data_IF_079221000693
#
_entry.id   IF_079221000693
#
_cell.length_a   1.000
_cell.length_b   1.000
_cell.length_c   1.000
_cell.angle_alpha   90.00
_cell.angle_beta   90.00
_cell.angle_gamma   90.00
#
_symmetry.space_group_name_H-M   'P 1'
#
loop_
_entity.id
_entity.type
_entity.pdbx_description
1 polymer ?
#
# COMPACT_ATOMS: atom_id res chain seq x y z
N UNK A 1 -4.71 17.69 -3.45
CA UNK A 1 -4.00 16.54 -2.96
C UNK A 1 -4.83 16.71 -1.29
N UNK A 2 -5.19 15.64 -0.82
CA UNK A 2 -6.21 15.37 0.90
C UNK A 2 -5.41 14.94 1.38
N UNK A 3 -5.55 15.10 2.96
CA UNK A 3 -5.34 13.86 3.68
C UNK A 3 -6.42 13.94 4.59
N UNK A 4 -6.76 12.30 4.37
CA UNK A 4 -7.90 11.63 5.45
C UNK A 4 -7.22 10.98 6.31
N UNK A 5 -8.28 10.79 7.68
CA UNK A 5 -8.19 9.86 8.70
C UNK A 5 -8.67 8.30 7.77
N UNK A 6 -8.04 7.70 8.46
CA UNK A 6 -8.50 5.89 7.83
C UNK A 6 -9.04 5.89 9.01
N UNK A 7 -10.56 5.13 9.23
CA UNK A 7 -11.63 4.80 9.71
C UNK A 7 -11.08 3.34 10.08
N UNK A 8 -11.18 2.43 8.91
CA UNK A 8 -11.27 1.29 9.18
C UNK A 8 -10.53 0.47 7.89
N UNK A 9 -9.18 -0.23 8.48
CA UNK A 9 -8.75 -0.91 6.59
C UNK A 9 -9.52 -2.23 6.61
N UNK A 10 -10.36 -2.54 5.81
CA UNK A 10 -11.64 -3.52 5.21
C UNK A 10 -10.88 -4.97 5.12
N UNK A 11 -9.49 -4.54 3.68
CA UNK A 11 -9.30 -5.60 2.94
C UNK A 11 -7.97 -5.13 2.67
N UNK A 12 -6.66 -6.03 2.51
CA UNK A 12 -5.89 -5.71 2.31
C UNK A 12 -5.24 -6.95 0.95
N UNK A 13 -5.63 -6.05 -0.49
CA UNK A 13 -5.82 -7.29 -1.42
C UNK A 13 -4.43 -7.17 -1.96
N UNK A 14 -3.41 -6.16 -2.35
CA UNK A 14 -2.01 -6.78 -2.04
C UNK A 14 -0.99 -6.12 -1.00
N UNK A 15 0.20 -6.43 -1.63
CA UNK A 15 1.11 -5.23 -0.59
C UNK A 15 1.11 -3.95 -1.61
N UNK A 16 0.32 -3.60 -2.46
CA UNK A 16 0.24 -2.22 -3.13
C UNK A 16 -0.98 -1.94 -2.93
N UNK A 17 -1.96 -2.48 -2.63
CA UNK A 17 -3.37 -2.17 -2.80
C UNK A 17 -4.26 -2.52 -1.95
N UNK A 18 -4.83 -1.21 -1.09
CA UNK A 18 -5.65 -1.61 0.08
C UNK A 18 -7.16 -1.17 -0.04
N UNK A 19 -8.25 -2.09 0.45
CA UNK A 19 -9.85 -1.35 1.15
C UNK A 19 -9.59 -0.60 1.79
N UNK A 20 -9.94 0.63 1.88
CA UNK A 20 -10.54 1.20 3.46
C UNK A 20 -11.37 1.96 3.68
N UNK A 21 -11.70 2.46 4.59
CA UNK A 21 -13.02 3.11 4.87
C UNK A 21 -12.68 4.59 5.36
N UNK A 22 -12.25 5.76 4.71
CA UNK A 22 -11.90 6.98 4.93
C UNK A 22 -12.85 7.61 5.79
N UNK A 23 -12.33 8.83 6.44
CA UNK A 23 -13.30 9.53 7.39
C UNK A 23 -13.28 10.99 6.42
N UNK A 24 -14.88 11.28 6.55
CA UNK A 24 -14.74 12.65 5.42
C UNK A 24 -15.15 13.72 6.32
N UNK A 25 -15.59 13.43 7.48
CA UNK A 25 -15.52 14.49 8.51
C UNK A 25 -17.66 14.75 8.82
N UNK A 26 -18.01 15.17 9.89
CA UNK A 26 -19.28 15.05 9.81
C UNK A 26 -19.95 13.69 9.53
N UNK A 27 -19.91 12.50 10.66
CA UNK A 27 -20.01 11.42 10.18
C UNK A 27 -20.14 10.80 9.10
N UNK A 28 -19.56 11.41 7.83
CA UNK A 28 -19.64 11.52 6.66
C UNK A 28 -18.54 9.85 6.69
N UNK A 29 -18.23 8.78 5.43
CA UNK A 29 -17.25 8.05 5.13
C UNK A 29 -17.29 7.83 4.28
N UNK A 30 -16.03 7.09 3.64
CA UNK A 30 -16.45 6.98 2.01
C UNK A 30 -15.15 5.71 1.91
N UNK A 31 -15.50 4.34 1.50
CA UNK A 31 -14.69 2.76 1.22
C UNK A 31 -15.01 3.58 -0.43
N UNK A 32 -12.89 3.00 -0.17
CA UNK A 32 -11.95 3.58 -1.32
C UNK A 32 -11.26 2.15 -1.14
N UNK A 33 -10.67 2.07 -2.85
CA UNK A 33 -9.68 1.07 -2.70
C UNK A 33 -8.84 2.15 -3.35
N UNK A 34 -7.41 1.99 -2.38
CA UNK A 34 -5.79 2.70 -2.79
C UNK A 34 -5.36 1.78 -3.54
N UNK A 35 -4.34 2.48 -3.86
CA UNK A 35 -3.45 2.12 -4.91
C UNK A 35 -1.39 2.29 -4.26
N UNK A 36 -1.06 2.18 -3.44
CA UNK A 36 -0.06 2.74 -3.21
C UNK A 36 0.72 3.32 -4.02
N UNK A 37 0.93 5.41 -3.77
CA UNK A 37 1.34 5.57 -5.03
C UNK A 37 3.14 5.59 -4.88
N UNK A 38 4.08 5.34 -5.86
CA UNK A 38 5.19 5.45 -6.01
C UNK A 38 6.16 3.70 -6.05
N UNK A 39 5.28 2.58 -5.59
CA UNK A 39 5.60 1.88 -5.33
C UNK A 39 5.16 0.57 -6.49
N UNK A 40 6.03 -0.57 -6.30
CA UNK A 40 5.11 -1.83 -7.14
C UNK A 40 5.55 -3.18 -6.17
N UNK A 41 4.35 -4.18 -5.66
CA UNK A 41 4.82 -5.01 -4.82
C UNK A 41 5.15 -6.53 -6.04
N UNK A 42 5.89 -7.30 -5.74
CA UNK A 42 5.67 -9.00 -6.48
C UNK A 42 4.38 -8.98 -6.33
N UNK A 43 3.55 -9.70 -6.76
CA UNK A 43 2.16 -10.50 -7.00
C UNK A 43 1.83 -11.47 -6.29
N UNK A 44 0.54 -11.81 -5.78
CA UNK A 44 0.29 -12.82 -4.58
C UNK A 44 -0.63 -13.77 -5.69
N UNK A 45 -1.03 -13.21 -6.86
CA UNK A 45 -1.61 -14.20 -7.50
C UNK A 45 -1.03 -14.11 -9.40
N UNK A 46 0.23 -15.28 -8.78
CA UNK A 46 0.88 -15.50 -10.07
C UNK A 46 1.17 -17.47 -9.84
N UNK A 47 1.67 -17.47 -10.92
CA UNK A 47 2.04 -19.23 -11.20
C UNK A 47 3.67 -18.92 -10.97
N UNK A 48 4.58 -18.21 -10.57
CA UNK A 48 5.49 -17.73 -10.04
C UNK A 48 5.27 -18.38 -8.70
N UNK A 49 6.10 -19.38 -8.26
CA UNK A 49 5.97 -19.37 -6.92
C UNK A 49 6.85 -18.70 -6.01
N UNK A 50 7.89 -18.12 -6.57
CA UNK A 50 8.77 -16.97 -6.01
C UNK A 50 8.34 -16.12 -5.93
N UNK A 51 7.80 -15.78 -6.89
CA UNK A 51 6.97 -13.81 -6.65
C UNK A 51 5.83 -14.23 -5.96
N UNK A 52 5.22 -14.89 -6.11
CA UNK A 52 4.17 -15.50 -5.02
C UNK A 52 4.43 -15.16 -3.78
N UNK A 53 5.37 -15.75 -3.47
CA UNK A 53 5.85 -16.35 -1.91
C UNK A 53 5.85 -14.64 -1.68
N UNK A 54 6.75 -13.85 -2.54
CA UNK A 54 7.23 -12.51 -1.64
C UNK A 54 6.52 -11.50 -2.09
N UNK A 55 4.98 -12.08 -2.62
CA UNK A 55 4.13 -11.21 -2.97
C UNK A 55 3.25 -11.38 -1.52
N UNK A 56 2.89 -12.45 -1.36
CA UNK A 56 2.74 -12.52 0.58
C UNK A 56 3.33 -12.09 1.53
N UNK A 57 4.49 -11.89 0.89
CA UNK A 57 5.05 -11.18 2.45
C UNK A 57 5.33 -9.77 2.31
N UNK A 58 5.06 -9.22 1.05
CA UNK A 58 5.15 -8.10 1.28
C UNK A 58 3.37 -7.52 1.57
N UNK A 59 2.24 -8.66 1.47
CA UNK A 59 0.91 -8.35 1.85
C UNK A 59 0.77 -8.54 3.35
N UNK A 60 1.60 -9.34 4.00
CA UNK A 60 1.96 -9.73 5.57
C UNK A 60 2.28 -8.36 6.31
N UNK A 61 3.50 -7.72 5.84
CA UNK A 61 4.19 -6.79 6.17
C UNK A 61 3.54 -5.55 6.28
N UNK A 62 2.58 -5.16 5.33
CA UNK A 62 1.36 -3.91 5.08
C UNK A 62 0.45 -4.25 6.48
N UNK A 63 -0.41 -5.50 6.35
CA UNK A 63 -1.10 -5.70 7.11
C UNK A 63 -0.40 -6.06 8.23
N UNK A 64 0.64 -6.02 8.96
CA UNK A 64 1.00 -5.88 10.27
C UNK A 64 0.74 -4.23 10.52
N UNK A 65 1.68 -3.88 9.92
CA UNK A 65 1.87 -2.17 9.86
C UNK A 65 0.82 -1.63 10.26
N UNK A 66 -0.26 -1.71 9.10
CA UNK A 66 -1.51 -1.22 9.43
C UNK A 66 -2.04 -1.19 10.45
N UNK A 67 -1.97 -2.67 11.32
CA UNK A 67 -2.35 -2.97 12.33
C UNK A 67 -1.77 -2.04 13.77
N UNK A 68 -0.96 -2.03 13.28
CA UNK A 68 0.05 -1.17 14.28
C UNK A 68 -0.42 0.24 14.53
N UNK A 69 -1.01 0.95 13.57
CA UNK A 69 -1.82 2.24 13.36
C UNK A 69 -2.82 2.45 13.90
N UNK A 70 -3.65 1.27 14.41
CA UNK A 70 -5.00 1.20 14.37
C UNK A 70 -5.66 1.82 15.97
N UNK A 71 -6.40 2.06 16.71
CA UNK A 71 -7.59 2.55 16.00
C UNK A 71 -7.32 4.17 15.37
N UNK A 72 -6.44 5.02 15.88
CA UNK A 72 -5.98 6.01 15.58
C UNK A 72 -5.18 6.84 15.18
N UNK A 73 -4.16 5.72 14.24
CA UNK A 73 -2.78 6.50 14.16
C UNK A 73 -2.46 6.51 12.14
N UNK A 74 -3.93 6.11 11.69
CA UNK A 74 -3.49 5.51 10.38
C UNK A 74 -4.39 6.74 9.21
N UNK A 75 -3.14 7.34 8.43
CA UNK A 75 -3.99 7.99 8.00
C UNK A 75 -3.47 7.78 6.60
N UNK A 76 -4.15 8.70 5.36
CA UNK A 76 -4.39 8.47 3.82
C UNK A 76 -3.98 10.05 3.15
N UNK A 77 -2.54 9.99 2.59
CA UNK A 77 -2.69 11.25 1.56
C UNK A 77 -2.90 11.10 0.40
N UNK A 78 -3.96 11.91 -0.06
CA UNK A 78 -4.46 11.28 -1.42
C UNK A 78 -3.65 12.10 -3.17
N UNK A 79 -3.22 11.04 -3.65
CA UNK A 79 -2.79 12.39 -5.24
C UNK A 79 -3.77 12.41 -6.43
N UNK A 80 -3.70 12.51 -7.44
CA UNK A 80 -4.45 12.20 -8.35
C UNK A 80 -5.25 10.96 -8.64
N UNK A 81 -6.65 10.85 -9.27
CA UNK A 81 -7.20 9.19 -9.46
C UNK A 81 -6.01 8.94 -10.64
N UNK A 82 -5.55 7.28 -9.88
CA UNK A 82 -4.82 6.90 -10.73
C UNK A 82 -6.20 6.20 -11.82
N UNK A 83 -5.22 5.17 -12.93
CA UNK A 83 -6.02 4.64 -13.62
C UNK A 83 -6.72 3.47 -13.44
N UNK A 84 -7.95 3.55 -14.18
CA UNK A 84 -9.28 2.79 -13.69
C UNK A 84 -9.80 2.76 -12.76
N UNK A 85 -9.89 4.43 -12.25
CA UNK A 85 -10.90 4.74 -11.05
C UNK A 85 -10.22 4.25 -9.78
N UNK A 86 -9.04 3.86 -9.67
CA UNK A 86 -8.48 3.44 -8.25
C UNK A 86 -7.53 5.27 -7.63
N UNK A 87 -7.80 5.43 -6.32
CA UNK A 87 -7.30 6.59 -5.62
C UNK A 87 -5.63 6.06 -6.34
N UNK A 88 -4.78 6.57 -5.76
CA UNK A 88 -3.59 6.97 -5.34
C UNK A 88 -3.53 7.75 -3.98
N UNK A 89 -2.37 6.67 -3.08
CA UNK A 89 -2.27 7.34 -2.33
C UNK A 89 -0.78 6.87 -1.23
N UNK A 90 -0.99 7.52 -0.13
CA UNK A 90 0.67 7.08 0.47
C UNK A 90 0.19 7.30 2.09
N UNK A 91 0.28 6.33 2.62
CA UNK A 91 0.29 5.41 3.90
C UNK A 91 0.74 5.95 4.84
N UNK A 92 0.40 6.53 6.28
CA UNK A 92 1.31 6.99 6.79
C UNK A 92 0.64 6.11 8.67
N UNK A 93 1.34 5.54 9.09
CA UNK A 93 1.23 5.01 10.53
C UNK A 93 2.12 5.85 11.38
N UNK A 94 1.22 7.22 11.63
CA UNK A 94 1.52 8.06 12.94
C UNK A 94 2.73 9.38 11.95
N UNK A 95 3.67 9.16 12.08
CA UNK A 95 4.31 10.03 11.00
C UNK A 95 5.40 9.37 10.05
N UNK A 96 5.30 8.02 10.04
CA UNK A 96 6.01 6.97 9.55
C UNK A 96 5.34 6.58 8.21
N UNK A 97 5.99 7.20 6.62
CA UNK A 97 5.48 6.58 5.28
C UNK A 97 5.50 5.34 5.48
N UNK A 98 4.57 4.35 5.13
CA UNK A 98 4.72 3.23 4.85
C UNK A 98 5.25 3.03 3.08
N UNK A 99 5.00 3.72 2.48
CA UNK A 99 5.07 3.53 1.10
C UNK A 99 6.91 3.41 0.62
N UNK A 100 7.61 4.16 1.68
CA UNK A 100 9.23 4.39 1.54
C UNK A 100 9.25 3.00 2.48
N UNK A 101 8.69 3.10 3.55
CA UNK A 101 9.11 1.88 4.43
C UNK A 101 8.84 0.34 3.44
N UNK A 102 7.98 0.67 3.01
CA UNK A 102 8.13 -1.09 1.68
C UNK A 102 9.17 -0.83 0.94
N UNK A 103 9.87 0.19 0.52
CA UNK A 103 10.89 0.33 -0.53
C UNK A 103 11.83 -0.16 0.20
N UNK A 104 12.31 0.57 0.90
CA UNK A 104 13.54 0.23 2.08
C UNK A 104 13.81 -1.16 3.00
N UNK A 105 12.30 -1.75 3.14
CA UNK A 105 12.52 -2.73 3.85
C UNK A 105 12.50 -4.36 2.73
N UNK A 106 13.03 -3.68 1.46
CA UNK A 106 12.76 -4.77 0.18
C UNK A 106 11.39 -5.81 0.33
N UNK A 107 10.72 -5.05 0.26
CA UNK A 107 9.00 -5.52 0.33
C UNK A 107 8.41 -5.15 -1.34
N UNK A 108 8.99 -3.65 -1.74
CA UNK A 108 8.30 -3.25 -2.64
C UNK A 108 9.61 -2.34 -3.81
N UNK A 109 9.60 -2.47 -4.88
CA UNK A 109 10.49 -1.30 -6.30
C UNK A 109 9.66 -0.17 -5.96
N UNK A 110 10.65 1.07 -6.17
CA UNK A 110 9.95 2.44 -6.41
C UNK A 110 9.34 2.23 -7.94
N UNK A 111 8.34 2.66 -8.33
CA UNK A 111 7.69 2.67 -9.34
C UNK A 111 7.01 3.85 -9.65
N UNK A 112 7.10 4.29 -11.26
CA UNK A 112 6.93 6.03 -11.75
C UNK A 112 5.62 5.78 -12.53
N UNK A 113 4.96 4.85 -12.80
CA UNK A 113 3.87 4.49 -13.71
C UNK A 113 4.96 4.09 -15.34
N UNK A 114 5.88 3.79 -14.99
CA UNK A 114 6.39 3.42 -16.58
C UNK A 114 6.54 2.01 -17.07
N UNK A 115 7.11 1.22 -17.17
CA UNK A 115 7.55 -0.26 -17.30
C UNK A 115 8.17 -0.41 -16.07
N UNK A 116 7.13 -1.65 -15.58
CA UNK A 116 7.32 -2.42 -14.53
C UNK A 116 8.82 -3.51 -14.55
N UNK A 117 9.88 -2.92 -13.64
CA UNK A 117 10.71 -4.07 -13.36
C UNK A 117 10.60 -4.86 -12.12
N UNK A 118 10.34 -6.02 -12.60
CA UNK A 118 10.27 -7.19 -11.77
C UNK A 118 11.83 -8.03 -11.56
N UNK A 119 12.65 -7.39 -10.67
CA UNK A 119 13.92 -7.98 -10.07
C UNK A 119 13.29 -8.78 -8.67
N UNK A 120 13.01 -9.63 -8.46
CA UNK A 120 13.01 -10.44 -7.25
C UNK A 120 14.32 -10.68 -6.16
N UNK A 121 15.49 -10.72 -6.81
CA UNK A 121 17.03 -10.62 -6.08
C UNK A 121 17.54 -9.25 -5.69
N UNK A 122 16.81 -8.35 -6.40
CA UNK A 122 16.94 -6.85 -6.12
C UNK A 122 16.30 -6.71 -4.80
N UNK A 123 15.08 -6.96 -4.72
CA UNK A 123 14.66 -6.85 -3.54
C UNK A 123 14.61 -7.72 -2.39
N UNK A 124 15.34 -8.63 -2.45
CA UNK A 124 16.15 -9.86 -1.49
C UNK A 124 17.14 -9.01 -0.78
N UNK A 125 17.91 -8.48 -2.13
CA UNK A 125 19.42 -8.04 -1.36
C UNK A 125 19.12 -6.59 -0.25
N UNK A 126 17.67 -5.95 -0.34
CA UNK A 126 17.03 -5.06 0.65
C UNK A 126 16.75 -5.44 2.08
N UNK A 127 16.92 -6.82 2.26
CA UNK A 127 16.21 -7.05 3.26
C UNK A 127 17.08 -7.63 4.20
#
# INVERSE_FOLDING_TARGET
MYEYKIKEVVNIVDGDTVDIIIDLGFSLTKKERVRLAGIDTPECRTRDLEEKQMGLEAKAFITRRLADGEPSGLRVKTEKDGKYGRMLGTLFVGSQNINEEMIERGYAWKYDGGKKKKDLQELRSRR
#
